data_IF_756804996566
#
_entry.id   IF_756804996566
#
_cell.length_a   1.000
_cell.length_b   1.000
_cell.length_c   1.000
_cell.angle_alpha   90.00
_cell.angle_beta   90.00
_cell.angle_gamma   90.00
#
_symmetry.space_group_name_H-M   'P 1'
#
loop_
_entity.id
_entity.type
_entity.pdbx_description
1 polymer ?
#
# COMPACT_ATOMS: atom_id res chain seq x y z
N UNK A 1 9.89 -3.91 -23.94
CA UNK A 1 8.76 -3.69 -23.33
C UNK A 1 8.88 -2.89 -22.25
N UNK A 2 8.12 -1.82 -22.30
CA UNK A 2 7.67 -0.94 -20.77
C UNK A 2 7.64 -1.39 -19.06
N UNK A 3 8.15 -1.42 -18.05
CA UNK A 3 8.00 -1.99 -17.23
C UNK A 3 6.34 -1.59 -16.33
N UNK A 4 5.84 -0.73 -16.87
CA UNK A 4 4.14 -0.07 -17.08
C UNK A 4 3.55 -1.36 -17.41
N UNK A 5 4.06 -1.60 -18.66
CA UNK A 5 3.34 -2.87 -19.29
C UNK A 5 2.82 -3.93 -18.90
N UNK A 6 4.12 -4.59 -18.19
CA UNK A 6 4.12 -5.82 -17.18
C UNK A 6 3.90 -5.66 -16.10
N UNK A 7 3.54 -4.28 -15.32
CA UNK A 7 2.87 -4.33 -14.55
C UNK A 7 0.86 -4.46 -14.30
N UNK A 8 0.87 -3.84 -15.39
CA UNK A 8 -0.65 -3.89 -16.03
C UNK A 8 -1.29 -5.30 -16.27
N UNK A 9 -0.45 -5.81 -16.93
CA UNK A 9 -0.60 -6.99 -17.72
C UNK A 9 -0.86 -8.54 -16.44
N UNK A 10 0.10 -8.13 -15.18
CA UNK A 10 0.37 -8.69 -14.33
C UNK A 10 -0.93 -8.80 -13.23
N UNK A 11 -1.38 -7.35 -13.28
CA UNK A 11 -2.13 -6.96 -12.67
C UNK A 11 -3.97 -7.48 -13.19
N UNK A 12 -3.81 -7.86 -14.33
CA UNK A 12 -5.09 -8.55 -15.24
C UNK A 12 -5.29 -9.48 -15.33
N UNK A 13 -4.10 -10.13 -14.93
CA UNK A 13 -3.78 -11.25 -15.14
C UNK A 13 -3.50 -12.42 -13.46
N UNK A 14 -3.91 -11.32 -12.55
CA UNK A 14 -3.99 -11.75 -10.90
C UNK A 14 -5.28 -11.93 -10.57
N UNK A 15 -5.73 -13.64 -10.30
CA UNK A 15 -6.61 -14.20 -10.28
C UNK A 15 -6.33 -14.37 -8.43
N UNK A 16 -6.95 -12.81 -7.83
CA UNK A 16 -6.97 -12.58 -6.48
C UNK A 16 -6.89 -11.38 -6.25
N UNK A 17 -7.01 -11.12 -4.63
CA UNK A 17 -7.54 -9.84 -4.03
C UNK A 17 -5.93 -9.05 -4.60
N UNK A 18 -5.98 -7.57 -5.27
CA UNK A 18 -4.98 -6.52 -5.20
C UNK A 18 -4.57 -5.60 -3.66
N UNK A 19 -3.73 -5.86 -2.98
CA UNK A 19 -3.20 -5.64 -1.87
C UNK A 19 -2.54 -4.07 -1.90
N UNK A 20 -3.36 -3.09 -1.46
CA UNK A 20 -3.43 -1.86 -1.38
C UNK A 20 -3.00 -1.10 0.29
N UNK A 21 -1.16 -0.98 0.13
CA UNK A 21 -0.98 -0.32 1.21
C UNK A 21 -1.32 1.15 1.24
N UNK A 22 -1.60 1.42 2.38
CA UNK A 22 -1.79 2.73 2.54
C UNK A 22 -1.24 3.74 3.56
N UNK A 23 -0.90 5.18 4.02
CA UNK A 23 -0.82 5.30 5.11
C UNK A 23 -1.86 6.43 5.56
N UNK A 24 -2.33 7.06 6.47
CA UNK A 24 -3.39 7.79 6.78
C UNK A 24 -2.78 8.04 8.67
N UNK A 25 -3.48 9.11 9.03
CA UNK A 25 -3.18 9.84 10.42
C UNK A 25 -3.64 8.69 11.53
N UNK A 26 -2.52 8.96 12.80
CA UNK A 26 -3.09 7.72 13.41
C UNK A 26 -3.99 7.93 14.47
N UNK A 27 -4.11 9.25 14.65
CA UNK A 27 -5.76 9.51 14.87
C UNK A 27 -7.17 9.25 14.76
N UNK A 28 -6.89 8.81 13.48
CA UNK A 28 -8.28 8.32 12.69
C UNK A 28 -8.48 6.78 13.21
N UNK A 29 -9.78 6.39 14.26
CA UNK A 29 -10.25 5.21 14.11
C UNK A 29 -9.57 4.11 12.80
N UNK A 30 -8.92 2.97 13.27
CA UNK A 30 -8.92 2.05 12.18
C UNK A 30 -9.66 1.81 11.38
N UNK A 31 -10.82 1.75 11.26
CA UNK A 31 -12.06 1.62 10.32
C UNK A 31 -11.88 3.10 9.40
N UNK A 32 -11.40 4.10 9.81
CA UNK A 32 -11.95 5.05 9.16
C UNK A 32 -10.32 5.60 8.13
N UNK A 33 -8.99 4.92 9.00
CA UNK A 33 -8.22 4.72 7.99
C UNK A 33 -7.88 3.97 6.58
N UNK A 34 -8.53 2.43 7.08
CA UNK A 34 -9.00 1.64 6.08
C UNK A 34 -9.80 2.81 4.91
N UNK A 35 -11.06 2.52 5.19
CA UNK A 35 -11.97 3.63 4.63
C UNK A 35 -11.34 4.25 3.47
N UNK A 36 -11.18 5.48 4.15
CA UNK A 36 -9.90 6.64 3.67
C UNK A 36 -8.55 5.84 2.28
N UNK A 37 -8.33 4.79 2.45
CA UNK A 37 -7.67 4.39 1.66
C UNK A 37 -7.96 3.73 0.63
N UNK A 38 -9.05 3.19 1.05
CA UNK A 38 -10.01 2.21 0.38
C UNK A 38 -10.60 3.00 -1.02
N UNK A 39 -11.09 4.48 -0.23
CA UNK A 39 -11.46 5.44 -1.48
C UNK A 39 -10.81 6.01 -2.33
N UNK A 40 -9.59 6.40 -1.65
CA UNK A 40 -8.48 6.67 -2.40
C UNK A 40 -7.89 5.24 -3.65
N UNK A 41 -7.95 4.55 -3.34
CA UNK A 41 -7.47 3.41 -4.53
C UNK A 41 -8.56 3.85 -4.76
N UNK A 42 -9.64 3.55 -4.98
CA UNK A 42 -10.77 3.89 -6.24
C UNK A 42 -10.99 4.41 -7.07
N UNK A 43 -10.46 5.82 -6.52
CA UNK A 43 -10.63 7.04 -6.97
C UNK A 43 -9.10 7.29 -8.24
N UNK A 44 -8.45 6.12 -7.87
CA UNK A 44 -7.31 5.65 -8.74
C UNK A 44 -7.94 5.02 -9.47
N UNK A 45 -8.56 4.64 -10.19
CA UNK A 45 -9.43 3.30 -10.80
C UNK A 45 -9.02 1.92 -10.84
N UNK A 46 -8.59 1.65 -8.99
CA UNK A 46 -8.78 0.49 -8.59
C UNK A 46 -9.49 -0.57 -8.86
N UNK A 47 -10.21 -1.18 -9.54
CA UNK A 47 -11.27 -2.07 -9.19
C UNK A 47 -11.30 -3.18 -9.13
N UNK A 48 -12.30 -4.34 -8.71
CA UNK A 48 -12.16 -5.56 -8.17
C UNK A 48 -11.75 -5.81 -6.57
N UNK A 49 -11.36 -6.63 -6.43
CA UNK A 49 -11.41 -7.30 -4.45
C UNK A 49 -10.10 -6.58 -3.87
N UNK A 50 -10.15 -5.60 -3.48
CA UNK A 50 -8.67 -4.86 -2.74
C UNK A 50 -8.72 -5.52 -1.68
N UNK A 51 -7.68 -5.72 -0.45
CA UNK A 51 -7.53 -6.01 0.12
C UNK A 51 -6.59 -4.67 0.83
N UNK A 52 -6.81 -3.66 1.69
CA UNK A 52 -6.42 -2.44 2.43
C UNK A 52 -5.79 -2.63 3.46
N UNK A 53 -4.42 -2.74 3.44
CA UNK A 53 -3.20 -2.28 5.13
C UNK A 53 -3.32 -0.66 5.18
N UNK A 54 -4.11 -0.30 6.29
CA UNK A 54 -3.72 1.53 6.49
C UNK A 54 -3.21 1.27 7.44
N UNK A 55 -1.76 1.91 7.53
CA UNK A 55 -0.72 2.40 8.63
C UNK A 55 -1.25 3.40 8.80
N UNK A 56 -1.35 3.75 10.50
CA UNK A 56 -1.14 5.15 11.41
C UNK A 56 0.05 5.77 10.96
N UNK A 57 -0.20 6.85 10.99
CA UNK A 57 1.59 7.81 11.18
C UNK A 57 1.26 8.57 11.96
N UNK A 58 1.89 9.43 12.38
CA UNK A 58 1.89 10.54 13.46
C UNK A 58 2.21 11.72 12.54
N UNK A 59 1.02 12.62 13.14
CA UNK A 59 1.13 13.99 12.27
C UNK A 59 2.83 14.94 12.93
N UNK A 60 3.43 15.77 12.49
CA UNK A 60 3.05 16.08 11.03
C UNK A 60 3.17 15.46 9.84
N UNK A 61 4.25 14.60 9.60
CA UNK A 61 4.43 13.63 9.28
C UNK A 61 3.14 13.36 7.73
N UNK A 62 2.27 13.29 7.82
CA UNK A 62 1.14 13.11 7.38
C UNK A 62 -0.31 13.86 8.24
N UNK A 63 -1.24 14.01 6.83
CA UNK A 63 -2.26 15.23 7.49
C UNK A 63 -3.72 14.76 6.27
N UNK A 64 -3.39 13.57 5.39
CA UNK A 64 -4.27 12.79 4.55
C UNK A 64 -3.89 11.63 4.13
N UNK A 65 -4.67 10.59 3.74
CA UNK A 65 -4.88 9.22 3.54
C UNK A 65 -3.69 9.55 2.16
N UNK A 66 -2.58 8.28 2.00
CA UNK A 66 -2.31 8.77 1.15
C UNK A 66 -1.52 6.77 0.51
N UNK A 67 -1.77 6.63 -0.56
CA UNK A 67 -1.10 5.04 -1.61
C UNK A 67 -0.03 4.79 -1.34
N UNK A 68 0.82 4.34 -0.62
CA UNK A 68 2.66 4.27 -0.93
C UNK A 68 2.64 2.96 -1.97
N UNK A 69 1.50 1.88 -1.79
CA UNK A 69 2.03 0.58 -2.75
C UNK A 69 0.87 0.16 -3.17
N UNK A 70 0.30 -0.29 -4.68
CA UNK A 70 -0.45 -1.59 -5.22
C UNK A 70 -0.15 -1.96 -5.72
N UNK A 71 0.00 -3.84 -5.58
CA UNK A 71 0.58 -4.54 -6.08
C UNK A 71 -0.46 -6.23 -5.88
N UNK A 72 -0.05 -7.29 -6.13
CA UNK A 72 -0.74 -8.50 -5.00
C UNK A 72 0.51 -8.60 -4.15
N UNK A 73 -0.06 -9.55 -3.31
CA UNK A 73 0.44 -9.51 -1.49
C UNK A 73 1.79 -10.19 -1.79
N UNK A 74 2.29 -10.99 -2.89
CA UNK A 74 3.74 -11.25 -3.23
C UNK A 74 4.43 -10.02 -3.02
N UNK A 75 3.93 -8.77 -4.37
CA UNK A 75 5.05 -7.92 -4.72
C UNK A 75 4.78 -6.76 -3.37
N UNK A 76 3.99 -6.91 -2.78
CA UNK A 76 4.20 -6.07 -1.15
C UNK A 76 5.46 -6.59 -0.52
N UNK A 77 5.05 -8.05 -0.35
CA UNK A 77 6.31 -8.72 0.11
C UNK A 77 7.81 -8.80 -0.39
N UNK A 78 7.82 -8.98 -1.35
CA UNK A 78 9.19 -8.52 -2.41
C UNK A 78 9.43 -7.45 -2.33
N UNK A 79 8.82 -6.26 -1.92
CA UNK A 79 8.84 -4.64 -2.09
C UNK A 79 9.54 -4.50 -0.76
N UNK A 80 8.77 -4.92 0.52
CA UNK A 80 9.46 -5.17 2.00
C UNK A 80 10.83 -5.82 2.27
N UNK A 81 10.89 -7.32 1.37
CA UNK A 81 12.30 -7.68 1.36
C UNK A 81 13.29 -6.91 1.13
N UNK A 82 13.17 -6.10 -0.90
CA UNK A 82 14.17 -5.35 -0.98
C UNK A 82 14.38 -4.14 -0.16
N UNK A 83 13.32 -3.52 -0.03
CA UNK A 83 13.45 -2.06 0.47
C UNK A 83 13.29 -1.65 2.50
N UNK A 84 12.74 -2.81 2.74
CA UNK A 84 12.69 -2.85 4.36
C UNK A 84 13.91 -3.23 4.96
N UNK A 85 13.80 -2.12 6.10
CA UNK A 85 15.18 -2.44 6.84
C UNK A 85 14.84 -3.78 7.87
N UNK A 86 15.84 -4.95 8.12
CA UNK A 86 16.11 -5.87 8.71
C UNK A 86 15.35 -4.93 10.34
N UNK A 87 14.79 -5.92 11.09
CA UNK A 87 14.37 -5.89 12.75
C UNK A 87 15.54 -6.41 13.28
N UNK A 88 16.73 -5.30 13.70
CA UNK A 88 18.08 -5.25 14.42
C UNK A 88 18.87 -4.60 14.10
N UNK A 89 19.27 -4.19 12.83
CA UNK A 89 20.09 -3.27 12.26
C UNK A 89 19.92 -2.16 13.32
N UNK A 90 20.92 -1.59 14.28
CA UNK A 90 21.38 -0.39 14.65
C UNK A 90 21.12 0.89 13.60
N UNK A 91 20.90 2.00 14.14
CA UNK A 91 21.27 3.25 13.73
C UNK A 91 23.26 3.25 13.97
N UNK A 92 23.57 3.43 13.12
CA UNK A 92 24.94 4.07 13.28
C UNK A 92 24.25 5.40 13.13
N UNK A 93 24.84 6.22 14.50
CA UNK A 93 24.36 7.55 14.96
C UNK A 93 25.27 8.50 14.19
#
# INVERSE_FOLDING_TARGET
MSRLSQRIDRLETTRGAVTVVGVAPDQWPEGQRKAAVERLARARGITGDIDVLAIGQRWPAITEATILHVGDFGEVLDHVAKHGRRIGERRAA
#
